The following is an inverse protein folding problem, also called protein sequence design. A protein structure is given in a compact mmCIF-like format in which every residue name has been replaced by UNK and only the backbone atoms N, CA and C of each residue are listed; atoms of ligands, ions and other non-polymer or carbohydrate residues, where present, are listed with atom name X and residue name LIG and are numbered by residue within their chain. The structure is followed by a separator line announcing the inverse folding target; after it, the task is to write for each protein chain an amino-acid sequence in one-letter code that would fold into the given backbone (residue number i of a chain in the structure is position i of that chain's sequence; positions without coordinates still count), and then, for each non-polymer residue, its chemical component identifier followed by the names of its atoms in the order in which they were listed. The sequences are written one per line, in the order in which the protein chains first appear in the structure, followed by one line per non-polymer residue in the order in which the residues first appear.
data_IF_015857263187
#
_entry.id   IF_015857263187
#
_cell.length_a   1.000
_cell.length_b   1.000
_cell.length_c   1.000
_cell.angle_alpha   90.00
_cell.angle_beta   90.00
_cell.angle_gamma   90.00
#
_symmetry.space_group_name_H-M   'P 1'
#
loop_
_entity.id
_entity.type
_entity.pdbx_description
1 polymer ?
#
# COMPACT_ATOMS: atom_id res chain seq x y z
N UNK A 1 -23.00 -25.87 23.89
CA UNK A 1 -21.53 -26.56 23.43
C UNK A 1 -22.05 -26.88 22.20
N UNK A 2 -22.02 -26.58 21.12
CA UNK A 2 -21.85 -26.70 19.99
C UNK A 2 -20.77 -25.73 19.02
N UNK A 3 -19.59 -26.42 18.86
CA UNK A 3 -18.56 -25.42 17.98
C UNK A 3 -18.73 -25.49 16.32
N UNK A 4 -18.84 -24.62 15.76
CA UNK A 4 -18.81 -24.32 14.42
C UNK A 4 -17.63 -23.86 13.80
N UNK A 5 -16.61 -24.31 13.65
CA UNK A 5 -15.42 -24.55 12.54
C UNK A 5 -15.34 -23.02 11.66
N UNK A 6 -14.15 -22.42 11.93
CA UNK A 6 -13.95 -21.42 11.02
C UNK A 6 -13.02 -21.97 9.62
N UNK A 7 -13.75 -21.70 8.46
CA UNK A 7 -12.95 -22.27 7.35
C UNK A 7 -12.10 -21.11 6.77
N UNK A 8 -10.80 -21.82 6.55
CA UNK A 8 -9.91 -21.18 5.86
C UNK A 8 -8.79 -20.24 6.12
N UNK A 9 -8.26 -20.92 7.58
CA UNK A 9 -6.90 -20.73 7.72
C UNK A 9 -5.61 -20.81 6.26
N UNK A 10 -4.84 -20.02 5.70
CA UNK A 10 -4.20 -20.24 5.30
C UNK A 10 -2.85 -20.28 5.46
N UNK A 11 -2.69 -21.57 5.79
CA UNK A 11 -1.62 -22.10 6.52
C UNK A 11 -0.03 -21.59 5.42
N UNK A 12 0.45 -20.59 5.52
CA UNK A 12 1.95 -19.97 4.64
C UNK A 12 2.90 -20.68 5.64
N UNK A 13 3.69 -22.22 5.44
CA UNK A 13 4.53 -22.29 5.49
C UNK A 13 5.63 -21.27 5.85
N UNK A 14 6.46 -21.58 7.45
CA UNK A 14 7.54 -20.82 7.73
C UNK A 14 8.41 -20.94 7.04
N UNK A 15 8.62 -20.60 6.04
CA UNK A 15 9.88 -20.38 4.62
C UNK A 15 9.76 -19.74 3.82
N UNK A 16 9.99 -18.19 4.16
CA UNK A 16 10.05 -16.90 2.80
C UNK A 16 10.25 -17.48 1.42
N UNK A 17 9.72 -17.89 0.73
CA UNK A 17 9.99 -17.99 -0.91
C UNK A 17 9.30 -15.98 -0.92
N UNK A 18 10.34 -15.58 -1.33
CA UNK A 18 10.01 -14.83 -2.04
C UNK A 18 9.14 -14.61 -2.95
N UNK A 19 7.97 -14.13 -3.43
CA UNK A 19 7.37 -14.18 -4.51
C UNK A 19 7.59 -13.17 -5.39
N UNK A 20 6.82 -13.98 -6.72
CA UNK A 20 7.45 -12.72 -8.04
C UNK A 20 7.27 -11.75 -7.84
N UNK A 21 6.30 -10.96 -6.60
CA UNK A 21 5.91 -9.90 -6.71
C UNK A 21 7.25 -8.98 -6.00
N UNK A 22 7.62 -9.81 -4.82
CA UNK A 22 8.38 -9.64 -3.94
C UNK A 22 9.90 -9.27 -4.87
N UNK A 23 10.31 -10.02 -5.49
CA UNK A 23 11.17 -9.85 -6.21
C UNK A 23 11.31 -9.12 -7.21
N UNK A 24 10.45 -8.51 -7.58
CA UNK A 24 10.19 -7.60 -8.76
C UNK A 24 10.52 -6.28 -7.92
N UNK A 25 10.05 -6.08 -7.24
CA UNK A 25 10.10 -4.78 -6.25
C UNK A 25 11.13 -4.57 -5.66
N UNK A 26 12.31 -5.48 -5.53
CA UNK A 26 13.40 -5.86 -4.90
C UNK A 26 14.07 -5.11 -6.12
N UNK A 27 14.44 -5.87 -7.30
CA UNK A 27 14.61 -5.70 -8.52
C UNK A 27 14.71 -4.05 -8.86
N UNK A 28 13.51 -3.23 -8.68
CA UNK A 28 13.15 -1.98 -8.49
C UNK A 28 13.57 -1.16 -7.64
N UNK A 29 14.43 -1.69 -6.48
CA UNK A 29 14.62 -0.77 -5.60
C UNK A 29 13.73 -0.66 -4.45
N UNK A 30 12.29 -0.80 -4.69
CA UNK A 30 11.10 -0.22 -3.89
C UNK A 30 10.93 -1.83 -2.76
N UNK A 31 10.59 -0.70 -1.69
CA UNK A 31 11.02 -1.44 -0.06
C UNK A 31 9.37 -1.23 0.54
N UNK A 32 8.94 -2.11 0.59
CA UNK A 32 7.29 -1.48 1.26
C UNK A 32 6.92 -1.27 2.47
N UNK A 33 6.47 0.47 2.48
CA UNK A 33 6.09 0.77 4.04
C UNK A 33 5.34 0.52 4.41
N UNK A 34 5.43 0.53 6.01
CA UNK A 34 4.21 0.31 6.75
C UNK A 34 2.98 1.08 6.74
N UNK A 35 1.94 0.55 6.18
CA UNK A 35 0.25 1.39 6.27
C UNK A 35 0.38 2.19 6.95
N UNK A 36 0.05 3.75 6.29
CA UNK A 36 -0.57 4.56 7.54
C UNK A 36 -1.91 4.72 8.08
N UNK A 37 -2.08 5.13 9.45
CA UNK A 37 -3.45 4.73 10.05
C UNK A 37 -4.13 5.67 9.28
N UNK A 38 -5.78 5.23 9.14
CA UNK A 38 -7.00 6.00 8.82
C UNK A 38 -6.62 7.58 9.42
N UNK A 39 -7.29 8.47 8.30
CA UNK A 39 -7.11 9.79 8.82
C UNK A 39 -8.26 10.59 9.65
N UNK A 40 -9.15 9.46 9.43
CA UNK A 40 -10.90 9.54 10.01
C UNK A 40 -11.72 8.34 9.64
N UNK A 41 -12.88 8.63 10.16
CA UNK A 41 -13.84 7.72 10.41
C UNK A 41 -14.21 6.43 8.79
N UNK A 42 -13.19 5.69 8.50
CA UNK A 42 -13.06 5.19 7.25
C UNK A 42 -12.26 3.60 7.95
N UNK A 43 -11.80 2.64 6.85
CA UNK A 43 -11.58 1.89 6.57
C UNK A 43 -10.54 1.40 5.55
N UNK A 44 -9.36 1.03 6.24
CA UNK A 44 -8.21 0.77 5.11
C UNK A 44 -8.36 -0.04 3.61
N UNK A 45 -9.34 -0.56 3.92
CA UNK A 45 -9.44 -1.26 2.62
C UNK A 45 -11.20 -2.17 2.97
N UNK A 46 -11.71 -2.32 1.88
CA UNK A 46 -13.12 -3.49 2.14
C UNK A 46 -12.86 -4.22 0.95
N UNK A 47 -13.43 -5.62 1.73
CA UNK A 47 -13.70 -6.85 0.71
C UNK A 47 -14.72 -7.16 0.28
N UNK A 48 -15.46 -6.95 -1.19
CA UNK A 48 -17.20 -7.18 -1.85
C UNK A 48 -16.80 -8.69 -1.85
N UNK A 49 -17.19 -9.57 -1.57
CA UNK A 49 -16.85 -11.27 -2.17
C UNK A 49 -15.52 -11.34 -3.29
N UNK A 50 -15.09 -11.07 -4.13
CA UNK A 50 -13.75 -11.32 -4.58
C UNK A 50 -13.41 -9.87 -4.87
N UNK A 51 -13.84 -8.70 -4.99
CA UNK A 51 -13.49 -7.36 -5.35
C UNK A 51 -12.89 -6.88 -3.85
N UNK A 52 -11.20 -6.19 -3.71
CA UNK A 52 -10.77 -5.83 -2.69
C UNK A 52 -10.54 -3.98 -3.43
N UNK A 53 -11.39 -3.60 -2.45
CA UNK A 53 -10.95 -2.08 -2.61
C UNK A 53 -9.99 -1.34 -1.46
N UNK A 54 -8.94 -0.70 -1.82
CA UNK A 54 -8.29 -0.13 -0.54
C UNK A 54 -8.69 1.07 -0.97
N UNK A 55 -8.40 2.06 0.47
CA UNK A 55 -8.58 3.51 0.13
C UNK A 55 -7.52 4.23 -0.37
N UNK A 56 -8.00 5.97 -0.51
CA UNK A 56 -6.75 6.38 -1.21
C UNK A 56 -5.53 6.25 -0.35
N UNK A 57 -4.55 5.82 -1.06
CA UNK A 57 -3.20 6.27 -0.14
C UNK A 57 -2.93 7.77 -0.31
N UNK A 58 -1.71 8.16 0.49
CA UNK A 58 -0.99 9.34 0.46
C UNK A 58 0.27 9.11 -0.49
N UNK A 59 1.05 9.83 -0.88
CA UNK A 59 2.52 9.39 -1.60
C UNK A 59 3.49 10.12 -0.25
N UNK A 60 3.58 9.24 0.76
CA UNK A 60 4.23 9.27 2.04
C UNK A 60 5.46 8.67 1.92
N UNK A 61 6.37 9.24 1.57
CA UNK A 61 7.87 8.53 1.98
C UNK A 61 8.40 7.30 2.72
N UNK A 62 9.38 6.86 2.88
CA UNK A 62 10.11 5.75 3.55
C UNK A 62 9.97 5.80 5.11
N UNK A 63 10.15 7.57 5.46
CA UNK A 63 9.92 8.35 6.78
C UNK A 63 8.66 8.34 7.35
N UNK A 64 7.56 8.14 6.40
CA UNK A 64 6.00 8.29 6.92
C UNK A 64 5.43 9.74 6.18
N UNK A 65 6.50 10.78 5.88
CA UNK A 65 6.17 11.91 5.71
C UNK A 65 5.79 12.45 4.26
N UNK A 66 4.93 13.59 3.84
CA UNK A 66 4.75 14.03 2.80
C UNK A 66 5.68 14.92 2.04
N UNK A 67 6.53 14.41 1.06
CA UNK A 67 7.61 15.69 0.99
C UNK A 67 6.96 16.98 0.15
N UNK A 68 7.25 17.67 0.74
CA UNK A 68 7.04 19.44 -0.19
C UNK A 68 6.86 19.73 -1.62
N UNK A 69 7.98 18.73 -2.05
CA UNK A 69 7.72 18.70 -4.04
C UNK A 69 6.66 18.03 -4.16
N UNK A 70 6.22 17.53 -3.42
CA UNK A 70 4.84 16.55 -4.15
C UNK A 70 3.33 17.18 -3.43
N UNK A 71 3.75 18.47 -2.67
CA UNK A 71 2.66 19.11 -2.59
C UNK A 71 1.68 20.06 -3.29
N UNK A 72 0.86 19.87 -3.49
CA UNK A 72 0.36 21.51 -4.73
C UNK A 72 -0.28 20.36 -6.14
N UNK A 73 -0.63 21.41 -7.06
CA UNK A 73 -1.08 20.99 -8.44
C UNK A 73 -0.19 20.50 -9.60
N UNK A 74 0.25 19.28 -10.00
CA UNK A 74 1.01 18.98 -11.14
C UNK A 74 0.74 19.97 -12.47
N UNK A 75 1.92 20.79 -13.00
CA UNK A 75 1.77 21.48 -13.55
C UNK A 75 1.53 22.96 -13.71
N UNK A 76 1.90 23.33 -12.42
CA UNK A 76 1.87 24.79 -11.27
C UNK A 76 3.01 24.74 -10.40
N UNK A 77 2.37 23.77 -9.18
CA UNK A 77 3.38 24.13 -8.11
C UNK A 77 4.12 23.13 -8.33
N UNK A 78 3.96 21.37 -8.74
CA UNK A 78 4.61 20.14 -9.43
C UNK A 78 4.57 19.76 -10.36
N UNK A 79 6.21 19.67 -10.51
CA UNK A 79 6.55 19.25 -12.28
C UNK A 79 5.65 17.89 -12.50
N UNK A 80 5.94 17.38 -13.99
CA UNK A 80 5.24 16.50 -14.05
C UNK A 80 6.01 15.26 -13.42
N UNK A 81 7.13 15.18 -13.77
CA UNK A 81 8.44 14.33 -13.05
C UNK A 81 8.12 13.73 -11.22
N UNK A 82 7.99 14.95 -10.71
CA UNK A 82 7.65 15.27 -9.59
C UNK A 82 6.68 14.74 -9.03
N UNK A 83 5.37 14.47 -10.01
CA UNK A 83 4.36 13.99 -9.69
C UNK A 83 4.48 12.49 -10.31
N UNK A 84 5.12 11.76 -10.99
CA UNK A 84 5.63 10.37 -11.13
C UNK A 84 6.23 9.80 -10.16
N UNK A 85 7.35 10.69 -9.81
CA UNK A 85 7.73 10.17 -8.33
C UNK A 85 7.01 9.75 -7.39
N UNK A 86 6.00 10.65 -7.09
CA UNK A 86 4.71 10.65 -6.34
C UNK A 86 3.77 9.55 -6.12
N UNK A 87 3.86 9.19 -7.74
CA UNK A 87 2.76 8.29 -8.06
C UNK A 87 3.27 6.85 -7.19
N UNK A 88 4.73 6.45 -7.60
CA UNK A 88 5.11 5.57 -6.88
C UNK A 88 5.41 5.18 -5.44
N UNK A 89 4.73 6.21 -4.90
CA UNK A 89 5.18 5.86 -3.46
C UNK A 89 3.19 5.27 -3.00
N UNK A 90 2.41 5.67 -4.00
CA UNK A 90 1.14 5.72 -3.43
C UNK A 90 0.55 4.46 -3.96
#
# INVERSE_FOLDING_TARGET
MRKLAAPHALTYSTGIVMGTVETKLAELGITLPTPAAPVANYVPFALAGKLLVISGQVCFGPDGKLSDAHKGKVGAAVTPEAGKEAAKLC
#
